data_IF_034584628338
#
_entry.id   IF_034584628338
#
_cell.length_a   1.000
_cell.length_b   1.000
_cell.length_c   1.000
_cell.angle_alpha   90.00
_cell.angle_beta   90.00
_cell.angle_gamma   90.00
#
_symmetry.space_group_name_H-M   'P 1'
#
loop_
_entity.id
_entity.type
_entity.pdbx_description
1 polymer ?
#
# COMPACT_ATOMS: atom_id res chain seq x y z
N UNK A 1 -23.93 -5.58 -10.95
CA UNK A 1 -23.61 -5.58 -9.94
C UNK A 1 -22.97 -4.76 -9.55
N UNK A 2 -22.47 -4.71 -9.00
CA UNK A 2 -22.27 -4.19 -8.00
C UNK A 2 -21.19 -3.56 -7.96
N UNK A 3 -21.28 -2.80 -8.13
CA UNK A 3 -20.25 -2.51 -7.57
C UNK A 3 -19.72 -2.45 -6.84
N UNK A 4 -18.28 -1.67 -6.57
CA UNK A 4 -17.32 -2.07 -5.61
C UNK A 4 -17.22 -1.01 -4.89
N UNK A 5 -17.10 -1.05 -3.83
CA UNK A 5 -16.13 0.29 -2.82
C UNK A 5 -15.28 0.58 -3.46
N UNK A 6 -14.55 0.05 -3.94
CA UNK A 6 -13.26 0.28 -3.95
C UNK A 6 -12.21 0.27 -5.48
N UNK A 7 -11.56 1.25 -5.78
CA UNK A 7 -10.61 0.98 -6.88
C UNK A 7 -9.20 0.52 -6.21
N UNK A 8 -8.70 0.29 -7.75
CA UNK A 8 -7.73 -0.36 -7.87
C UNK A 8 -6.87 0.35 -9.03
N UNK A 9 -5.35 0.43 -8.55
CA UNK A 9 -4.54 1.33 -9.52
C UNK A 9 -3.18 0.03 -9.26
N UNK A 10 -2.59 -0.35 -10.41
CA UNK A 10 -1.74 -0.31 -10.36
C UNK A 10 -1.03 0.29 -11.52
N UNK A 11 0.75 0.04 -11.44
CA UNK A 11 1.74 0.53 -11.87
C UNK A 11 2.63 -0.27 -12.13
N UNK A 12 3.55 -0.37 -12.94
CA UNK A 12 4.89 -1.57 -13.49
C UNK A 12 5.88 -0.50 -13.34
N UNK A 13 7.23 -0.94 -12.38
CA UNK A 13 8.32 -0.30 -11.66
C UNK A 13 8.92 -1.50 -12.16
N UNK A 14 10.23 -1.14 -12.27
CA UNK A 14 11.74 -1.77 -12.10
C UNK A 14 12.37 -1.45 -10.78
N UNK A 15 12.78 -2.85 -10.12
CA UNK A 15 13.37 -2.58 -8.94
C UNK A 15 15.23 -2.61 -9.64
N UNK A 16 15.31 -1.07 -8.74
CA UNK A 16 16.52 -0.44 -9.39
C UNK A 16 17.69 -1.18 -8.29
N UNK A 17 17.75 -1.39 -7.33
CA UNK A 17 18.70 -1.32 -6.22
C UNK A 17 17.81 -1.23 -4.83
N UNK A 18 18.63 -2.14 -3.49
CA UNK A 18 18.50 -1.96 -2.84
C UNK A 18 20.02 -1.26 -1.43
N UNK A 19 19.11 -0.34 -0.90
CA UNK A 19 20.12 0.82 -0.37
C UNK A 19 19.48 1.06 1.16
N UNK A 20 20.60 0.53 1.74
CA UNK A 20 19.87 0.66 3.69
C UNK A 20 18.50 0.38 4.09
N UNK A 21 17.72 -1.17 3.53
CA UNK A 21 16.77 -1.71 4.19
C UNK A 21 15.82 -0.83 2.93
N UNK A 22 15.85 -0.35 1.92
CA UNK A 22 14.82 0.23 1.02
C UNK A 22 15.40 -0.09 -0.56
N UNK A 23 13.88 -0.05 -0.99
CA UNK A 23 14.12 -0.76 -2.79
C UNK A 23 13.86 0.87 -3.19
N UNK A 24 14.44 0.64 -4.28
CA UNK A 24 14.55 1.50 -5.02
C UNK A 24 13.56 1.21 -6.25
N UNK A 25 12.77 1.62 -6.83
CA UNK A 25 11.97 1.54 -7.62
C UNK A 25 11.90 2.80 -8.88
N UNK A 26 11.98 2.05 -9.96
CA UNK A 26 11.99 3.43 -11.38
C UNK A 26 11.05 2.96 -12.32
N UNK A 27 10.37 3.94 -12.43
CA UNK A 27 8.51 3.74 -12.81
C UNK A 27 9.22 4.40 -14.24
N UNK A 28 8.88 4.74 -15.15
CA UNK A 28 8.24 5.50 -16.14
C UNK A 28 9.03 7.12 -16.39
N UNK A 29 8.30 7.55 -15.30
CA UNK A 29 8.34 9.09 -15.01
C UNK A 29 8.38 9.40 -13.59
N UNK A 30 8.98 8.48 -12.79
CA UNK A 30 9.14 8.43 -11.30
C UNK A 30 9.78 7.28 -10.61
N UNK A 31 10.27 7.62 -10.02
CA UNK A 31 11.36 7.33 -8.76
C UNK A 31 10.64 6.99 -7.36
N UNK A 32 10.38 5.90 -6.88
CA UNK A 32 9.69 5.38 -5.91
C UNK A 32 10.68 4.71 -4.82
N UNK A 33 10.74 5.38 -3.49
CA UNK A 33 11.34 4.18 -2.53
C UNK A 33 10.51 3.77 -1.52
N UNK A 34 10.52 1.97 -1.09
CA UNK A 34 9.79 1.64 -0.06
C UNK A 34 10.87 0.92 0.77
N UNK A 35 10.37 0.36 1.69
CA UNK A 35 10.83 -0.48 2.77
C UNK A 35 10.95 -2.52 1.94
N UNK A 36 12.42 -2.12 2.05
CA UNK A 36 12.27 -3.45 1.58
C UNK A 36 11.79 -4.92 2.05
N UNK A 37 11.40 -4.50 2.86
CA UNK A 37 10.09 -5.86 3.24
C UNK A 37 9.14 -5.89 2.90
N UNK A 38 8.69 -5.37 1.55
CA UNK A 38 7.71 -4.97 1.02
C UNK A 38 7.78 -5.73 -0.32
N UNK A 39 8.95 -5.66 -0.65
CA UNK A 39 9.27 -6.48 -1.70
C UNK A 39 8.94 -7.85 -1.64
N UNK A 40 8.68 -8.52 -2.67
CA UNK A 40 8.42 -10.25 -2.87
C UNK A 40 9.85 -10.48 -2.44
N UNK A 41 10.29 -11.54 -1.75
CA UNK A 41 11.71 -12.11 -1.94
C UNK A 41 12.57 -12.55 -3.14
N UNK A 42 11.29 -12.99 -4.28
CA UNK A 42 11.85 -13.32 -5.12
C UNK A 42 12.30 -12.58 -6.37
N UNK A 43 12.33 -11.10 -5.47
CA UNK A 43 12.67 -10.11 -6.45
C UNK A 43 14.01 -9.93 -6.75
N UNK A 44 15.04 -9.44 -7.68
CA UNK A 44 15.96 -8.84 -7.30
C UNK A 44 16.21 -7.82 -8.35
N UNK A 45 17.32 -7.20 -8.30
CA UNK A 45 17.74 -5.68 -9.44
C UNK A 45 17.52 -6.36 -10.41
N UNK A 46 16.55 -5.52 -11.30
CA UNK A 46 16.27 -5.64 -12.27
C UNK A 46 15.32 -6.32 -12.22
N UNK A 47 14.13 -6.44 -11.47
CA UNK A 47 13.15 -7.69 -11.53
C UNK A 47 12.46 -6.72 -11.89
N UNK A 48 10.96 -6.52 -12.95
CA UNK A 48 9.88 -5.93 -12.98
C UNK A 48 8.81 -6.40 -11.96
N UNK A 49 8.53 -5.09 -11.73
CA UNK A 49 8.04 -5.38 -10.05
C UNK A 49 6.44 -4.47 -10.12
N UNK A 50 4.71 -4.73 -9.79
CA UNK A 50 4.10 -4.32 -9.86
C UNK A 50 3.40 -3.86 -8.79
N UNK A 51 3.06 -2.63 -9.20
CA UNK A 51 2.83 -1.85 -7.29
C UNK A 51 1.20 -1.51 -7.64
N UNK A 52 0.79 -2.24 -6.77
CA UNK A 52 -0.43 -1.78 -6.59
C UNK A 52 -1.39 -1.01 -5.59
N UNK A 53 -2.37 -0.29 -5.64
CA UNK A 53 -2.62 0.54 -4.61
C UNK A 53 -4.33 0.49 -4.70
N UNK A 54 -4.94 -0.24 -3.74
CA UNK A 54 -6.43 -0.25 -3.98
C UNK A 54 -7.03 0.40 -2.72
N UNK A 55 -8.19 0.93 -2.76
CA UNK A 55 -8.88 1.52 -1.75
C UNK A 55 -9.93 0.69 -1.30
N UNK A 56 -9.90 0.75 0.28
CA UNK A 56 -11.09 -0.41 0.90
C UNK A 56 -11.73 0.85 1.87
N UNK A 57 -13.29 1.13 0.84
CA UNK A 57 -14.03 1.91 1.99
C UNK A 57 -14.87 1.61 2.88
N UNK A 58 -15.42 0.08 2.56
CA UNK A 58 -15.80 -0.63 4.15
C UNK A 58 -14.81 -0.20 5.40
N UNK A 59 -13.69 -1.60 5.01
CA UNK A 59 -12.04 -1.45 5.68
C UNK A 59 -12.32 0.01 6.41
N UNK A 60 -11.95 1.34 5.39
CA UNK A 60 -11.77 2.58 6.09
C UNK A 60 -12.72 2.96 7.08
N UNK A 61 -14.33 2.58 7.20
CA UNK A 61 -15.38 3.07 7.64
C UNK A 61 -15.45 2.22 9.36
N UNK A 62 -14.83 0.51 8.96
CA UNK A 62 -15.20 0.04 9.70
C UNK A 62 -13.93 0.35 11.17
N UNK A 63 -12.91 1.08 10.85
CA UNK A 63 -11.80 1.21 11.67
C UNK A 63 -12.66 2.76 11.97
N UNK A 64 -12.86 3.53 10.95
CA UNK A 64 -12.98 5.06 11.88
C UNK A 64 -14.10 5.11 12.86
N UNK A 65 -15.33 3.44 12.83
CA UNK A 65 -16.40 3.30 13.45
C UNK A 65 -15.64 2.91 14.63
N UNK A 66 -14.69 2.34 14.64
CA UNK A 66 -14.04 1.22 15.95
C UNK A 66 -13.26 2.81 16.82
N UNK A 67 -12.93 3.31 16.04
CA UNK A 67 -12.41 4.58 16.84
C UNK A 67 -13.28 5.42 17.16
N UNK A 68 -14.48 6.00 16.90
CA UNK A 68 -15.53 6.18 17.75
C UNK A 68 -15.78 5.70 18.71
N UNK A 69 -16.29 4.52 18.75
CA UNK A 69 -16.57 3.63 19.44
C UNK A 69 -15.67 3.50 21.18
N UNK A 70 -14.21 3.60 20.71
CA UNK A 70 -13.64 3.30 21.47
C UNK A 70 -13.60 4.45 22.14
N UNK A 71 -13.42 5.81 21.41
CA UNK A 71 -13.32 7.14 22.12
C UNK A 71 -14.90 7.42 22.75
N UNK A 72 -15.68 7.02 22.52
CA UNK A 72 -17.27 7.36 23.47
C UNK A 72 -16.79 6.28 24.22
N UNK A 73 -16.47 5.02 24.33
CA UNK A 73 -16.09 4.15 26.07
C UNK A 73 -15.50 5.02 26.90
N UNK A 74 -14.26 5.74 25.92
CA UNK A 74 -13.34 6.35 27.07
C UNK A 74 -13.91 7.56 27.62
N UNK A 75 -14.95 8.82 27.00
CA UNK A 75 -15.34 9.63 27.45
C UNK A 75 -17.18 9.29 27.98
N UNK A 76 -17.16 8.35 27.59
CA UNK A 76 -18.65 7.73 28.32
C UNK A 76 -18.66 7.27 29.71
N UNK A 77 -17.52 6.97 30.23
CA UNK A 77 -17.28 6.14 31.43
C UNK A 77 -16.80 6.70 32.45
#
# INVERSE_FOLDING_TARGET
MKQFDHETISTVFTLDRFEEGKAVLLGEHEEIVIPKKLVPKSCSEGSIVHMTLSSDEAETKKREQTAKELLNEILGS
#
